data_IF_875143811018
#
_entry.id   IF_875143811018
#
_cell.length_a   1.000
_cell.length_b   1.000
_cell.length_c   1.000
_cell.angle_alpha   90.00
_cell.angle_beta   90.00
_cell.angle_gamma   90.00
#
_symmetry.space_group_name_H-M   'P 1'
#
loop_
_entity.id
_entity.type
_entity.pdbx_description
1 polymer ?
#
# COMPACT_ATOMS: atom_id res chain seq x y z
N UNK A 1 9.42 1.57 5.91
CA UNK A 1 7.58 1.77 5.82
C UNK A 1 7.62 0.63 4.39
N UNK A 2 6.70 -0.12 4.74
CA UNK A 2 6.48 -1.72 3.59
C UNK A 2 4.92 -0.86 2.69
N UNK A 3 4.66 -0.88 1.72
CA UNK A 3 3.77 -0.83 0.95
C UNK A 3 3.35 -2.64 0.79
N UNK A 4 1.69 -2.99 0.96
CA UNK A 4 1.35 -4.08 0.59
C UNK A 4 0.28 -3.86 -0.32
N UNK A 5 0.53 -4.75 -1.50
CA UNK A 5 -0.47 -4.28 -2.33
C UNK A 5 -0.99 -5.61 -2.94
N UNK A 6 -2.50 -6.46 -2.39
CA UNK A 6 -3.16 -7.30 -2.95
C UNK A 6 -2.75 -7.47 -4.46
N UNK A 7 -2.05 -8.96 -4.95
CA UNK A 7 -2.29 -9.55 -6.22
C UNK A 7 -3.45 -10.20 -6.36
N UNK A 8 -3.12 -10.98 -5.80
CA UNK A 8 -4.98 -12.25 -5.82
C UNK A 8 -5.82 -12.39 -4.60
N UNK A 9 -6.71 -12.44 -5.38
CA UNK A 9 -8.33 -12.88 -4.43
C UNK A 9 -8.33 -14.14 -3.82
N UNK A 10 -9.43 -13.93 -3.00
CA UNK A 10 -8.90 -14.87 -1.60
C UNK A 10 -9.85 -16.46 -1.61
N UNK A 11 -10.09 -16.29 -3.19
CA UNK A 11 -11.44 -17.53 -3.77
C UNK A 11 -10.87 -19.01 -3.07
N UNK A 12 -10.83 -19.72 -2.66
CA UNK A 12 -10.42 -21.25 -1.92
C UNK A 12 -9.09 -21.11 -1.24
N UNK A 13 -9.16 -19.89 -0.23
CA UNK A 13 -7.96 -19.84 0.06
C UNK A 13 -7.67 -20.17 1.58
N UNK A 14 -7.24 -20.76 2.54
CA UNK A 14 -7.09 -20.73 3.91
C UNK A 14 -7.61 -19.76 4.64
N UNK A 15 -8.92 -20.11 5.57
CA UNK A 15 -9.60 -19.00 6.35
C UNK A 15 -8.59 -18.36 7.21
N UNK A 16 -7.12 -18.71 7.54
CA UNK A 16 -6.11 -17.89 8.19
C UNK A 16 -5.29 -16.73 7.45
N UNK A 17 -5.25 -17.13 6.21
CA UNK A 17 -4.59 -16.27 5.14
C UNK A 17 -5.72 -15.05 5.01
N UNK A 18 -7.24 -15.27 5.12
CA UNK A 18 -8.19 -14.09 4.66
C UNK A 18 -8.49 -13.72 5.69
N UNK A 19 -8.41 -14.28 6.80
CA UNK A 19 -8.78 -13.20 7.81
C UNK A 19 -6.97 -12.28 8.41
N UNK A 20 -6.01 -12.75 8.11
CA UNK A 20 -4.52 -12.03 8.00
C UNK A 20 -5.06 -10.69 6.82
N UNK A 21 -5.28 -10.88 5.73
CA UNK A 21 -5.59 -10.17 4.74
C UNK A 21 -6.60 -9.13 5.39
N UNK A 22 -7.43 -9.38 5.97
CA UNK A 22 -8.61 -8.45 6.50
C UNK A 22 -8.33 -8.03 7.61
N UNK A 23 -7.46 -8.60 8.67
CA UNK A 23 -6.20 -7.50 9.36
C UNK A 23 -5.68 -6.25 9.40
N UNK A 24 -5.21 -6.98 8.20
CA UNK A 24 -4.55 -5.95 7.51
C UNK A 24 -5.01 -4.71 6.43
N UNK A 25 -6.24 -4.74 6.72
CA UNK A 25 -7.30 -3.95 5.66
C UNK A 25 -7.33 -4.19 4.31
N UNK A 26 -7.04 -5.10 3.52
CA UNK A 26 -6.92 -5.70 2.13
C UNK A 26 -7.90 -6.92 1.78
N UNK A 27 -9.17 -6.28 1.74
CA UNK A 27 -10.32 -6.89 1.19
C UNK A 27 -10.36 -6.97 -0.29
N UNK A 28 -9.70 -6.23 -1.00
CA UNK A 28 -9.88 -6.40 -2.53
C UNK A 28 -8.55 -6.30 -3.52
N UNK A 29 -8.62 -7.56 -4.95
CA UNK A 29 -7.19 -7.17 -5.76
C UNK A 29 -7.23 -5.67 -5.69
N UNK A 30 -5.48 -5.08 -6.19
CA UNK A 30 -5.10 -3.88 -5.72
C UNK A 30 -5.72 -2.93 -5.25
N UNK A 31 -5.31 -3.25 -3.89
CA UNK A 31 -5.93 -3.11 -2.58
C UNK A 31 -4.72 -2.43 -2.46
N UNK A 32 -4.16 -1.30 -1.86
CA UNK A 32 -2.99 -1.18 -1.23
C UNK A 32 -2.69 -0.31 0.36
N UNK A 33 -2.08 -1.12 1.02
CA UNK A 33 -1.81 -0.32 2.45
C UNK A 33 -0.18 -0.14 2.87
N UNK A 34 -0.22 0.98 3.66
CA UNK A 34 1.27 0.91 3.89
C UNK A 34 1.21 0.81 5.41
N UNK A 35 2.34 0.25 6.13
CA UNK A 35 2.25 -0.68 7.38
C UNK A 35 3.86 -0.44 7.69
N UNK A 36 3.98 -0.06 8.90
CA UNK A 36 5.13 0.01 9.39
C UNK A 36 6.00 -1.05 9.63
N UNK A 37 7.86 -0.82 9.68
CA UNK A 37 8.20 -2.12 9.82
C UNK A 37 8.32 -2.12 10.96
N UNK A 38 7.44 -3.31 11.73
CA UNK A 38 7.65 -3.81 13.09
C UNK A 38 7.51 -5.26 13.11
N UNK A 39 8.29 -5.99 13.61
CA UNK A 39 7.83 -7.42 13.66
C UNK A 39 6.58 -8.38 13.77
N UNK A 40 5.58 -7.73 14.09
CA UNK A 40 4.18 -8.07 14.26
C UNK A 40 3.87 -8.01 12.72
N UNK A 41 4.17 -6.79 12.26
CA UNK A 41 3.49 -6.57 10.72
C UNK A 41 3.91 -7.90 9.84
N UNK A 42 5.59 -7.59 9.86
CA UNK A 42 6.02 -8.38 9.29
C UNK A 42 6.03 -9.82 9.13
N UNK A 43 5.90 -10.10 10.23
CA UNK A 43 4.49 -12.21 10.80
C UNK A 43 3.73 -12.17 9.81
N UNK A 44 2.38 -10.68 9.82
CA UNK A 44 1.41 -11.08 9.10
C UNK A 44 1.82 -11.23 7.57
N UNK A 45 2.65 -10.26 7.09
CA UNK A 45 2.84 -9.89 5.68
C UNK A 45 3.78 -11.46 4.89
N UNK A 46 4.51 -12.05 6.29
CA UNK A 46 5.55 -13.86 5.45
C UNK A 46 4.59 -14.09 5.67
N UNK A 47 2.98 -14.30 6.30
CA UNK A 47 2.36 -15.15 6.38
C UNK A 47 1.04 -15.28 4.95
N UNK A 48 0.97 -14.22 4.35
CA UNK A 48 0.15 -13.61 2.85
C UNK A 48 1.03 -13.65 1.79
N UNK A 49 2.61 -13.71 2.06
CA UNK A 49 3.42 -13.25 0.76
C UNK A 49 3.37 -14.18 -0.23
N UNK A 50 2.45 -14.96 -0.81
CA UNK A 50 1.62 -15.65 -1.83
C UNK A 50 0.88 -15.19 -2.34
N UNK A 51 0.06 -13.74 -2.18
CA UNK A 51 -1.23 -13.68 -2.03
C UNK A 51 -0.91 -12.02 -2.56
N UNK A 52 0.09 -11.72 -1.74
CA UNK A 52 0.48 -9.87 -1.83
C UNK A 52 2.03 -9.44 -2.71
N UNK A 53 1.89 -7.93 -3.03
CA UNK A 53 3.25 -7.79 -3.24
C UNK A 53 4.04 -6.69 -2.41
N UNK A 54 4.60 -6.95 -1.71
CA UNK A 54 5.07 -5.86 -0.34
C UNK A 54 6.92 -5.59 -0.95
N UNK A 55 7.08 -3.72 -0.43
CA UNK A 55 8.37 -3.58 -0.94
C UNK A 55 8.41 -2.37 0.23
N UNK A 56 9.93 -2.07 0.17
CA UNK A 56 10.24 -0.65 0.61
C UNK A 56 9.39 0.52 -0.29
N UNK A 57 9.03 1.70 0.20
CA UNK A 57 8.75 2.86 -0.57
C UNK A 57 9.30 3.72 -0.53
N UNK A 58 9.75 4.32 -1.53
CA UNK A 58 10.23 5.73 -1.87
C UNK A 58 9.14 7.00 -1.56
N UNK A 59 9.72 8.24 -1.35
CA UNK A 59 9.08 9.22 -0.74
C UNK A 59 8.30 10.07 -1.95
N UNK A 60 8.88 10.11 -3.30
CA UNK A 60 8.50 10.09 -4.50
C UNK A 60 7.03 9.45 -5.03
N UNK A 61 7.29 8.36 -4.80
CA UNK A 61 6.03 7.41 -5.13
C UNK A 61 5.00 7.36 -4.25
N UNK A 62 5.32 7.43 -2.94
CA UNK A 62 4.53 7.93 -2.15
C UNK A 62 3.75 8.75 -2.53
N UNK A 63 4.25 10.20 -2.53
CA UNK A 63 3.69 11.86 -2.73
C UNK A 63 2.76 11.24 -4.16
N UNK A 64 3.09 10.66 -5.03
CA UNK A 64 2.41 10.74 -6.36
C UNK A 64 1.41 9.16 -5.86
N UNK A 65 1.53 8.65 -5.64
CA UNK A 65 0.01 7.33 -4.73
C UNK A 65 -1.13 8.01 -4.12
N UNK A 66 -0.66 9.25 -2.86
CA UNK A 66 -1.23 9.92 -2.05
C UNK A 66 -2.32 11.30 -3.44
N UNK A 67 -2.05 11.60 -4.20
CA UNK A 67 -2.40 12.91 -5.13
C UNK A 67 -3.17 11.96 -5.61
N UNK A 68 -2.79 10.77 -6.25
CA UNK A 68 -4.13 10.10 -7.25
C UNK A 68 -4.87 9.01 -6.67
N UNK A 69 -4.49 8.82 -4.95
CA UNK A 69 -5.22 7.25 -4.77
C UNK A 69 -5.51 8.08 -3.67
N UNK A 70 -5.05 8.95 -3.11
CA UNK A 70 -5.61 9.42 -1.53
C UNK A 70 -6.73 10.15 -1.30
N UNK A 71 -7.91 9.29 -0.52
CA UNK A 71 -9.11 10.00 -0.51
C UNK A 71 -9.47 9.60 0.76
N UNK A 72 -10.60 11.02 1.07
CA UNK A 72 -10.78 11.37 2.31
C UNK A 72 -12.45 10.00 2.53
N UNK A 73 -12.76 10.30 3.76
CA UNK A 73 -14.19 10.05 3.92
C UNK A 73 -14.76 10.91 3.14
N UNK A 74 -16.28 9.98 2.21
CA UNK A 74 -17.10 10.91 1.56
C UNK A 74 -16.48 10.73 0.16
N UNK A 75 -14.99 9.99 -0.33
CA UNK A 75 -15.01 9.40 -1.30
C UNK A 75 -14.02 10.57 -2.71
N UNK A 76 -13.92 11.86 -1.03
CA UNK A 76 -13.35 13.50 -1.90
C UNK A 76 -11.73 13.08 -2.07
N UNK A 77 -11.45 14.14 -2.60
CA UNK A 77 -9.74 13.29 -3.13
C UNK A 77 -9.09 14.51 -2.00
N UNK A 78 -7.99 13.81 -1.70
CA UNK A 78 -6.97 14.70 -1.03
C UNK A 78 -6.21 15.66 -1.68
N UNK A 79 -5.93 16.68 -0.81
CA UNK A 79 -5.72 18.06 -1.61
C UNK A 79 -4.39 18.90 -0.86
N UNK A 80 -3.68 19.14 -1.24
CA UNK A 80 -2.43 19.91 -0.60
C UNK A 80 -3.01 21.05 0.53
N UNK A 81 -4.15 21.65 0.41
CA UNK A 81 -5.36 22.52 1.46
C UNK A 81 -5.39 21.59 2.78
N UNK A 82 -6.05 20.73 2.27
CA UNK A 82 -6.27 19.42 3.25
C UNK A 82 -5.30 19.07 4.01
N UNK A 83 -4.15 19.00 3.74
CA UNK A 83 -3.23 18.49 4.31
C UNK A 83 -2.79 19.38 5.15
N UNK A 84 -2.83 20.84 4.44
CA UNK A 84 -2.00 22.51 5.37
C UNK A 84 -3.05 22.75 6.82
N UNK A 85 -4.47 22.30 6.53
CA UNK A 85 -5.52 22.26 7.61
C UNK A 85 -5.72 21.42 8.63
N UNK A 86 -4.96 19.85 8.19
CA UNK A 86 -5.30 19.37 9.36
C UNK A 86 -3.74 18.42 9.90
N UNK A 87 -3.00 18.57 9.17
CA UNK A 87 -1.61 18.31 9.97
C UNK A 87 -0.27 19.39 9.44
N UNK A 88 0.41 19.38 10.62
CA UNK A 88 1.75 19.94 10.88
C UNK A 88 2.45 20.26 9.50
N UNK A 89 1.94 19.64 8.11
CA UNK A 89 2.64 19.67 7.05
C UNK A 89 2.54 20.86 6.31
N UNK A 90 3.11 21.35 5.02
CA UNK A 90 2.63 22.51 4.27
C UNK A 90 1.98 21.68 3.18
N UNK A 91 2.87 20.17 2.67
CA UNK A 91 2.51 19.86 1.18
C UNK A 91 1.93 18.48 1.31
N UNK A 92 1.72 17.45 0.69
CA UNK A 92 1.88 16.27 0.29
C UNK A 92 2.91 15.40 0.31
N UNK A 93 4.36 16.17 -0.02
CA UNK A 93 5.09 15.51 -0.49
C UNK A 93 6.62 15.62 0.63
N UNK A 94 5.67 16.53 1.65
CA UNK A 94 6.10 16.36 2.86
C UNK A 94 5.68 15.19 3.86
N UNK A 95 4.31 15.48 4.18
CA UNK A 95 3.69 14.41 4.68
C UNK A 95 4.22 13.32 4.23
N UNK A 96 4.29 12.64 2.44
CA UNK A 96 4.77 11.53 2.27
C UNK A 96 6.13 11.21 3.20
N UNK A 97 7.21 12.29 3.03
CA UNK A 97 8.25 12.07 3.91
C UNK A 97 8.64 11.49 4.95
N UNK A 98 7.26 12.23 5.65
CA UNK A 98 7.21 11.77 7.82
C UNK A 98 6.21 10.50 7.58
N UNK A 99 5.94 10.46 6.47
CA UNK A 99 5.03 9.14 6.78
C UNK A 99 6.14 7.87 6.64
N UNK A 100 7.44 7.99 5.33
CA UNK A 100 8.14 7.09 5.02
C UNK A 100 9.31 7.29 6.46
N UNK A 101 9.38 7.99 7.45
CA UNK A 101 10.67 8.04 8.39
C UNK A 101 9.49 7.45 9.63
N UNK A 102 8.07 7.26 9.47
CA UNK A 102 7.55 6.48 10.79
C UNK A 102 7.28 7.96 12.21
N UNK A 103 7.38 8.54 11.47
CA UNK A 103 7.09 9.21 12.65
C UNK A 103 5.33 9.56 12.30
N UNK A 104 4.45 9.71 11.54
CA UNK A 104 2.99 10.01 11.66
C UNK A 104 2.38 8.26 11.31
N UNK A 105 1.60 8.14 11.65
CA UNK A 105 0.12 6.99 11.13
C UNK A 105 -0.51 7.60 10.06
N UNK A 106 -1.07 6.81 9.03
CA UNK A 106 -2.47 7.01 8.39
C UNK A 106 -3.52 7.16 9.16
N UNK A 107 -3.47 6.35 10.15
CA UNK A 107 -4.58 7.30 11.62
C UNK A 107 -4.91 8.11 12.32
N UNK A 108 -3.43 8.92 12.29
CA UNK A 108 -3.67 10.02 12.62
C UNK A 108 -4.18 11.05 12.26
N UNK A 109 -4.00 11.01 10.86
CA UNK A 109 -4.97 11.91 10.15
C UNK A 109 -6.34 11.92 10.21
N UNK A 110 -7.53 12.73 10.68
CA UNK A 110 -8.23 12.81 10.59
C UNK A 110 -9.27 12.67 9.48
N UNK A 111 -10.35 11.41 8.88
CA UNK A 111 -11.19 11.48 7.84
C UNK A 111 -10.41 10.58 7.03
N UNK A 112 -9.10 10.64 6.29
CA UNK A 112 -8.01 9.83 5.38
C UNK A 112 -8.68 8.16 5.30
N UNK A 113 -8.76 7.74 4.28
CA UNK A 113 -9.09 6.38 3.99
C UNK A 113 -7.99 5.64 4.22
N UNK A 114 -7.98 4.31 4.81
CA UNK A 114 -6.39 3.88 5.02
C UNK A 114 -6.18 2.60 4.28
N UNK A 115 -7.05 2.45 2.91
CA UNK A 115 -6.56 1.62 1.99
C UNK A 115 -6.18 2.63 1.17
N UNK A 116 -5.46 2.66 -0.19
CA UNK A 116 -5.15 3.01 -1.29
C UNK A 116 -5.91 2.07 -2.12
N UNK A 117 -7.13 2.74 -3.30
CA UNK A 117 -7.40 1.96 -3.89
C UNK A 117 -6.95 1.83 -5.40
N UNK A 118 -5.69 0.65 -5.86
CA UNK A 118 -5.18 1.45 -7.10
C UNK A 118 -5.77 0.82 -8.50
N UNK A 119 -5.40 1.42 -9.03
CA UNK A 119 -5.79 0.98 -10.62
C UNK A 119 -4.77 -0.95 -11.05
N UNK A 120 -5.17 -1.39 -11.71
CA UNK A 120 -4.54 -2.59 -11.85
C UNK A 120 -3.30 -1.96 -13.12
N UNK A 121 -2.43 -2.93 -12.78
CA UNK A 121 -1.16 -2.05 -13.33
C UNK A 121 -1.02 -2.21 -14.64
N UNK A 122 -0.53 -1.05 -15.73
CA UNK A 122 -0.43 -0.81 -17.24
C UNK A 122 0.44 -1.92 -17.44
N UNK A 123 0.19 -2.22 -18.85
CA UNK A 123 0.67 -3.31 -19.24
C UNK A 123 0.73 -5.07 -18.69
N UNK A 124 -0.32 -4.98 -17.22
CA UNK A 124 -0.60 -5.88 -16.58
C UNK A 124 0.70 -6.59 -15.66
N UNK A 125 -0.09 -7.87 -14.75
CA UNK A 125 1.21 -8.61 -14.20
C UNK A 125 2.35 -9.21 -15.04
N UNK A 126 3.17 -9.86 -14.72
CA UNK A 126 4.17 -11.34 -15.53
C UNK A 126 3.45 -12.35 -15.15
N UNK A 127 3.53 -12.39 -13.86
CA UNK A 127 2.99 -13.70 -13.68
C UNK A 127 2.62 -13.91 -12.21
N UNK A 128 0.88 -14.00 -11.97
CA UNK A 128 0.37 -13.96 -9.96
C UNK A 128 0.77 -15.64 -9.30
N UNK A 129 1.12 -16.60 -10.37
CA UNK A 129 1.52 -17.74 -9.67
C UNK A 129 3.08 -17.92 -9.61
N UNK A 130 3.99 -16.93 -9.55
CA UNK A 130 5.42 -17.22 -8.92
C UNK A 130 5.84 -16.00 -7.94
N UNK A 131 6.85 -16.25 -7.74
CA UNK A 131 7.36 -15.44 -6.55
C UNK A 131 8.31 -14.07 -7.11
N UNK A 132 8.38 -12.54 -6.98
CA UNK A 132 8.78 -11.93 -7.53
C UNK A 132 10.36 -12.36 -8.10
N UNK A 133 10.65 -12.89 -7.35
CA UNK A 133 12.80 -13.91 -7.32
C UNK A 133 12.55 -14.73 -8.51
N UNK A 134 11.34 -15.34 -8.85
CA UNK A 134 11.40 -16.15 -9.98
C UNK A 134 10.19 -15.64 -10.98
N UNK A 135 10.80 -14.41 -11.04
CA UNK A 135 10.13 -13.53 -12.42
C UNK A 135 8.67 -13.34 -12.29
N UNK A 136 8.06 -13.82 -11.49
CA UNK A 136 6.10 -13.37 -11.15
C UNK A 136 6.35 -12.06 -10.05
N UNK A 137 4.65 -11.90 -9.74
CA UNK A 137 4.89 -10.92 -9.75
C UNK A 137 3.54 -11.28 -7.62
N UNK A 138 4.14 -11.94 -6.41
CA UNK A 138 4.13 -12.22 -5.71
C UNK A 138 5.41 -11.69 -4.52
N UNK A 139 4.96 -11.95 -3.67
CA UNK A 139 6.31 -11.86 -2.65
C UNK A 139 7.03 -10.31 -2.18
N UNK A 140 8.20 -10.35 -2.10
CA UNK A 140 8.90 -9.44 -1.44
C UNK A 140 10.41 -8.72 -2.58
N UNK A 141 9.19 -7.68 -3.48
CA UNK A 141 9.97 -6.40 -4.13
C UNK A 141 10.84 -5.95 -4.06
N UNK A 142 11.74 -5.73 -2.40
CA UNK A 142 12.36 -4.99 -2.23
C UNK A 142 12.06 -3.26 -2.74
N UNK A 143 13.12 -2.44 -3.11
CA UNK A 143 12.93 -1.07 -3.85
C UNK A 143 11.69 -1.40 -5.33
N UNK A 144 12.23 -2.30 -5.73
CA UNK A 144 11.48 -2.25 -7.16
C UNK A 144 10.02 -2.56 -6.72
N UNK A 145 9.24 -2.19 -5.60
CA UNK A 145 8.08 -1.86 -5.41
C UNK A 145 7.57 -0.89 -6.09
N UNK A 146 8.21 0.19 -6.53
CA UNK A 146 7.54 1.56 -6.58
C UNK A 146 7.63 1.37 -8.36
N UNK A 147 8.22 0.75 -9.13
CA UNK A 147 7.51 0.40 -10.07
C UNK A 147 6.54 0.10 -10.40
N UNK A 148 5.92 -0.69 -9.96
CA UNK A 148 4.87 -2.06 -9.34
C UNK A 148 4.12 -0.61 -9.13
N UNK A 149 3.85 0.25 -8.37
CA UNK A 149 3.07 1.13 -7.85
C UNK A 149 2.19 2.44 -8.79
N UNK A 150 3.77 3.00 -9.72
CA UNK A 150 4.10 3.59 -10.35
C UNK A 150 3.25 3.26 -11.77
N UNK A 151 2.72 1.97 -12.14
CA UNK A 151 2.42 1.50 -13.32
C UNK A 151 0.57 1.18 -12.46
N UNK A 152 0.66 1.45 -11.51
CA UNK A 152 -0.99 1.34 -10.58
C UNK A 152 -1.96 2.68 -9.93
N UNK A 153 -0.75 3.47 -10.20
CA UNK A 153 -1.16 4.74 -10.05
C UNK A 153 -2.47 5.51 -10.68
#
# INVERSE_FOLDING_TARGET
>A
MYAVVQVRGVVKTNREIKDTLKMLRLHHVNHCVLVPDTPAYLGMIRKVKDFVAYGEVDRETLATLLRTRGRLTGDEQLTDDYVRAHTPYASIDEFAAALCSGETSFRDLVEIKPVLRLHPPRKGYKTIKRTFQQGGALGYYGPQINDLLYKMR
#
